data_IF_260215042484
#
_entry.id   IF_260215042484
#
_cell.length_a   1.000
_cell.length_b   1.000
_cell.length_c   1.000
_cell.angle_alpha   90.00
_cell.angle_beta   90.00
_cell.angle_gamma   90.00
#
_symmetry.space_group_name_H-M   'P 1'
#
loop_
_entity.id
_entity.type
_entity.pdbx_description
1 polymer ?
#
# COMPACT_ATOMS: atom_id res chain seq x y z
N UNK A 1 -6.03 15.42 4.85
CA UNK A 1 -4.72 14.39 4.80
C UNK A 1 -5.13 13.53 5.81
N UNK A 2 -5.63 13.70 6.83
CA UNK A 2 -6.21 12.98 8.56
C UNK A 2 -6.97 11.53 8.04
N UNK A 3 -7.84 11.77 6.98
CA UNK A 3 -8.78 10.82 6.15
C UNK A 3 -8.28 9.56 5.49
N UNK A 4 -7.25 9.84 4.54
CA UNK A 4 -6.45 9.09 3.49
C UNK A 4 -6.00 7.73 4.53
N UNK A 5 -5.11 8.15 5.35
CA UNK A 5 -3.75 7.23 6.02
C UNK A 5 -4.97 6.22 7.35
N UNK A 6 -5.95 6.84 7.49
CA UNK A 6 -6.51 6.76 8.57
C UNK A 6 -7.24 5.41 7.78
N UNK A 7 -7.74 5.89 6.64
CA UNK A 7 -8.80 4.86 5.63
C UNK A 7 -7.69 3.60 5.05
N UNK A 8 -6.72 3.99 5.17
CA UNK A 8 -5.34 3.18 4.31
C UNK A 8 -5.11 2.34 5.19
N UNK A 9 -4.97 2.88 6.86
CA UNK A 9 -4.52 1.87 8.00
C UNK A 9 -5.70 0.79 7.93
N UNK A 10 -6.75 1.18 8.16
CA UNK A 10 -7.80 0.45 8.12
C UNK A 10 -7.94 -0.40 7.14
N UNK A 11 -8.09 -0.07 5.75
CA UNK A 11 -7.85 -1.09 5.12
C UNK A 11 -6.91 -2.33 4.85
N UNK A 12 -5.88 -1.99 5.48
CA UNK A 12 -4.48 -2.91 5.80
C UNK A 12 -5.47 -4.60 6.92
N UNK A 13 -6.25 -3.99 7.76
CA UNK A 13 -6.99 -4.69 8.68
C UNK A 13 -8.02 -5.35 7.62
N UNK A 14 -8.86 -5.23 6.88
CA UNK A 14 -9.73 -5.60 6.17
C UNK A 14 -9.21 -6.38 5.15
N UNK A 15 -8.11 -6.20 4.63
CA UNK A 15 -7.49 -6.65 3.98
C UNK A 15 -6.95 -8.33 4.74
N UNK A 16 -6.42 -8.20 5.74
CA UNK A 16 -6.51 -9.21 6.86
C UNK A 16 -7.40 -10.65 6.91
N UNK A 17 -8.26 -9.47 7.24
CA UNK A 17 -9.68 -10.64 6.94
C UNK A 17 -10.37 -10.58 5.61
N UNK A 18 -9.51 -10.94 4.94
CA UNK A 18 -9.53 -11.57 3.24
C UNK A 18 -10.98 -10.74 3.01
N UNK A 19 -10.85 -9.61 3.15
CA UNK A 19 -11.56 -8.39 2.00
C UNK A 19 -10.37 -7.60 1.53
N UNK A 20 -10.67 -7.75 0.09
CA UNK A 20 -9.91 -6.47 -1.05
C UNK A 20 -9.70 -4.96 -0.69
N UNK A 21 -8.57 -4.57 -0.55
CA UNK A 21 -8.13 -3.36 -0.49
C UNK A 21 -7.28 -3.03 -1.44
N UNK A 22 -8.57 -1.51 -2.63
CA UNK A 22 -8.08 -1.18 -3.67
C UNK A 22 -7.03 -0.06 -3.81
N UNK A 23 -6.44 0.48 -2.15
CA UNK A 23 -5.98 1.73 -2.12
C UNK A 23 -4.64 1.89 -2.01
N UNK A 24 -4.20 2.57 -2.40
CA UNK A 24 -2.24 3.15 -2.66
C UNK A 24 -1.99 3.94 -2.18
N UNK A 25 -1.44 3.94 -0.77
CA UNK A 25 -1.19 5.37 -0.19
C UNK A 25 0.52 5.76 -0.36
N UNK A 26 0.63 6.59 -1.42
CA UNK A 26 1.52 7.22 -1.74
C UNK A 26 2.27 8.65 -1.39
N UNK A 27 3.36 8.44 -0.20
CA UNK A 27 4.17 9.79 0.40
C UNK A 27 4.65 10.40 -0.95
N UNK A 28 4.36 11.77 -1.18
CA UNK A 28 5.11 12.47 -2.45
C UNK A 28 5.58 13.84 -2.10
N UNK A 29 7.07 13.54 -2.24
CA UNK A 29 8.02 14.97 -2.04
C UNK A 29 7.91 15.80 -0.82
N UNK A 30 9.03 15.54 0.32
CA UNK A 30 10.28 16.76 0.52
C UNK A 30 10.77 16.37 -0.09
N UNK A 31 12.47 17.25 0.19
CA UNK A 31 13.49 16.75 -0.34
C UNK A 31 14.57 15.23 0.01
N UNK A 32 14.77 15.14 -0.82
CA UNK A 32 15.64 13.37 -0.70
C UNK A 32 16.18 13.50 0.74
N UNK A 33 15.86 12.40 1.64
CA UNK A 33 16.24 11.99 2.94
C UNK A 33 15.07 12.23 3.73
N UNK A 34 14.03 12.81 4.06
CA UNK A 34 12.92 12.84 4.66
C UNK A 34 12.27 11.64 5.67
N UNK A 35 12.93 10.23 5.07
CA UNK A 35 12.25 9.11 5.80
C UNK A 35 11.12 8.98 5.63
N UNK A 36 10.39 9.20 4.52
CA UNK A 36 8.91 8.41 3.97
C UNK A 36 9.23 6.85 3.70
N UNK A 37 10.12 6.24 3.41
CA UNK A 37 10.30 5.24 3.72
C UNK A 37 10.85 4.55 4.95
N UNK A 38 10.99 5.08 5.85
CA UNK A 38 11.20 4.85 7.18
C UNK A 38 10.22 5.04 8.07
N UNK A 39 9.13 5.97 7.95
CA UNK A 39 7.45 5.93 8.27
C UNK A 39 7.14 4.72 7.68
N UNK A 40 6.97 4.34 7.06
CA UNK A 40 6.52 2.98 6.59
C UNK A 40 6.84 1.72 7.16
N UNK A 41 8.50 1.86 7.32
CA UNK A 41 9.16 0.61 8.18
C UNK A 41 8.88 0.52 9.49
N UNK A 42 8.93 1.78 9.87
CA UNK A 42 8.42 1.50 11.19
C UNK A 42 6.77 1.82 11.95
N UNK A 43 5.84 2.28 10.79
CA UNK A 43 4.52 1.88 10.78
C UNK A 43 4.28 0.61 11.20
N UNK A 44 4.62 -0.39 9.86
CA UNK A 44 4.42 -1.42 9.49
C UNK A 44 5.19 -2.81 10.04
N UNK A 45 6.23 -2.39 10.09
CA UNK A 45 7.46 -3.09 10.52
C UNK A 45 7.07 -3.58 12.32
N UNK A 46 6.45 -4.37 12.17
CA UNK A 46 5.74 -4.94 13.54
C UNK A 46 6.15 -6.44 13.87
N UNK A 47 5.73 -7.14 14.83
CA UNK A 47 6.00 -8.47 14.92
C UNK A 47 4.82 -9.48 14.48
N UNK A 48 4.12 -9.01 14.17
CA UNK A 48 2.74 -10.00 12.62
C UNK A 48 2.72 -8.58 11.39
N UNK A 49 3.71 -8.05 11.36
CA UNK A 49 3.22 -7.07 9.56
C UNK A 49 5.13 -6.71 8.92
N UNK A 50 5.07 -7.68 7.79
CA UNK A 50 6.13 -7.56 7.20
C UNK A 50 6.04 -6.63 5.88
N UNK A 51 6.91 -6.06 4.97
CA UNK A 51 6.79 -5.44 4.24
C UNK A 51 7.87 -5.66 2.98
N UNK A 52 7.09 -6.07 1.89
CA UNK A 52 8.43 -6.44 0.54
C UNK A 52 8.26 -5.23 -0.09
N UNK A 53 9.40 -5.11 -0.70
CA UNK A 53 10.07 -4.20 -1.74
C UNK A 53 9.86 -4.67 -3.04
N UNK A 54 8.85 -3.90 -3.95
CA UNK A 54 8.76 -4.37 -5.47
C UNK A 54 7.95 -2.89 -6.45
N UNK A 55 8.66 -2.94 -7.21
CA UNK A 55 8.62 -2.15 -8.32
C UNK A 55 7.30 -2.31 -8.98
N UNK A 56 6.40 -3.09 -8.96
CA UNK A 56 5.15 -3.24 -9.62
C UNK A 56 5.55 -3.60 -11.03
N UNK A 57 6.58 -3.89 -11.75
CA UNK A 57 6.85 -3.79 -13.60
C UNK A 57 6.62 -5.54 -13.51
N UNK A 58 6.68 -6.44 -12.84
CA UNK A 58 7.39 -8.10 -12.64
C UNK A 58 5.93 -8.54 -13.13
N UNK A 59 5.23 -8.88 -13.74
CA UNK A 59 3.46 -9.45 -13.67
C UNK A 59 3.40 -10.12 -13.18
N UNK A 60 3.83 -11.54 -13.23
CA UNK A 60 3.60 -12.89 -12.54
C UNK A 60 4.36 -12.67 -11.07
N UNK A 61 5.25 -12.16 -10.93
CA UNK A 61 6.25 -12.38 -9.83
C UNK A 61 5.19 -11.12 -8.40
N UNK A 62 4.94 -10.35 -9.33
CA UNK A 62 4.45 -8.89 -8.60
C UNK A 62 3.04 -9.52 -8.00
N UNK A 63 2.48 -10.63 -9.16
CA UNK A 63 0.48 -11.05 -8.75
C UNK A 63 0.99 -12.38 -7.53
N UNK A 64 2.35 -12.94 -7.32
CA UNK A 64 2.16 -14.02 -6.57
C UNK A 64 2.92 -12.93 -5.07
N UNK A 65 3.67 -12.30 -5.20
CA UNK A 65 3.89 -11.53 -3.85
C UNK A 65 2.81 -10.84 -3.47
N UNK A 66 1.89 -9.97 -3.97
CA UNK A 66 0.38 -10.03 -3.80
C UNK A 66 -0.31 -10.88 -3.11
N UNK A 67 -0.69 -11.95 -3.51
CA UNK A 67 -1.30 -12.94 -2.70
C UNK A 67 -0.64 -13.67 -1.37
N UNK A 68 0.83 -13.21 -1.10
CA UNK A 68 1.49 -13.55 -0.38
C UNK A 68 1.86 -12.70 0.93
N UNK A 69 1.49 -11.83 0.99
CA UNK A 69 1.87 -10.58 1.24
C UNK A 69 1.35 -9.62 1.69
N UNK A 70 0.70 -9.09 2.91
CA UNK A 70 -0.10 -8.26 3.25
C UNK A 70 0.39 -6.48 3.17
N UNK A 71 1.63 -6.39 2.93
CA UNK A 71 2.12 -5.37 2.45
C UNK A 71 3.12 -5.15 1.19
N UNK A 72 2.49 -4.42 0.19
CA UNK A 72 3.81 -4.51 -0.78
C UNK A 72 4.27 -2.95 -0.69
N UNK A 73 5.26 -2.19 -1.12
CA UNK A 73 6.04 -1.09 -1.09
C UNK A 73 6.83 -1.25 -2.24
N UNK A 74 6.10 0.23 -2.98
CA UNK A 74 7.32 0.88 -4.13
C UNK A 74 7.79 2.00 -4.04
N UNK A 75 9.21 1.86 -3.36
CA UNK A 75 10.15 3.75 -3.19
C UNK A 75 10.29 4.60 -4.40
N UNK A 76 9.65 4.21 -5.92
CA UNK A 76 9.90 4.61 -6.82
C UNK A 76 8.73 5.41 -7.79
N UNK A 77 7.68 5.13 -6.63
CA UNK A 77 6.24 5.45 -7.26
C UNK A 77 5.84 6.30 -8.42
N UNK A 78 6.86 7.59 -8.44
CA UNK A 78 7.35 8.62 -9.18
C UNK A 78 7.93 8.37 -10.33
N UNK A 79 7.02 9.85 -11.32
CA UNK A 79 7.98 9.77 -12.44
C UNK A 79 7.17 8.72 -13.44
N UNK A 80 6.44 8.00 -13.06
CA UNK A 80 5.61 6.66 -13.76
C UNK A 80 4.51 7.71 -14.80
N UNK A 81 4.75 7.09 -16.42
CA UNK A 81 4.20 7.58 -17.25
C UNK A 81 2.81 6.98 -16.79
N UNK A 82 2.09 8.04 -18.33
CA UNK A 82 0.08 7.55 -18.15
C UNK A 82 0.22 5.77 -18.42
N UNK A 83 0.97 5.23 -19.19
CA UNK A 83 0.68 4.01 -19.18
C UNK A 83 1.05 2.84 -17.71
N UNK A 84 2.28 3.42 -17.16
CA UNK A 84 2.19 2.64 -15.90
C UNK A 84 1.32 3.83 -14.82
N UNK A 85 0.78 4.47 -14.74
CA UNK A 85 -0.30 5.24 -14.22
C UNK A 85 -1.54 4.01 -14.27
N UNK A 86 -1.58 3.39 -15.65
CA UNK A 86 -3.10 2.51 -15.72
C UNK A 86 -2.78 1.46 -15.56
N UNK A 87 -1.36 1.10 -15.46
CA UNK A 87 -1.24 -0.36 -14.87
C UNK A 87 -1.32 -0.57 -13.50
N UNK A 88 -1.23 0.52 -12.82
CA UNK A 88 -1.45 0.60 -11.20
C UNK A 88 -2.29 0.44 -10.58
N UNK A 89 -3.16 1.25 -11.84
CA UNK A 89 -5.27 0.96 -11.62
C UNK A 89 -5.30 -0.42 -12.03
N UNK A 90 -5.31 -0.69 -12.64
CA UNK A 90 -5.72 -2.38 -13.05
C UNK A 90 -4.83 -3.14 -11.97
N UNK A 91 -4.06 -3.15 -11.51
CA UNK A 91 -3.31 -3.69 -10.28
C UNK A 91 -3.56 -3.56 -9.42
N UNK A 92 -4.34 -2.01 -8.53
CA UNK A 92 -5.19 -1.78 -7.72
C UNK A 92 -6.62 -2.11 -7.68
N UNK A 93 -7.13 -2.40 -8.91
CA UNK A 93 -8.47 -2.93 -9.06
C UNK A 93 -8.79 -4.52 -9.07
N UNK A 94 -7.75 -5.22 -9.34
CA UNK A 94 -7.64 -6.68 -9.00
C UNK A 94 -7.89 -7.41 -7.94
N UNK A 95 -9.04 -7.92 -7.63
CA UNK A 95 -9.06 -9.12 -6.59
C UNK A 95 -8.47 -10.09 -6.38
N UNK A 96 -8.82 -10.89 -7.50
CA UNK A 96 -8.02 -12.12 -7.74
C UNK A 96 -6.76 -12.56 -8.86
N UNK A 97 -6.33 -13.30 -8.53
CA UNK A 97 -5.00 -13.73 -9.65
C UNK A 97 -5.32 -15.11 -9.90
N UNK A 98 -4.89 -15.28 -11.15
CA UNK A 98 -4.76 -16.77 -11.91
C UNK A 98 -3.49 -17.31 -12.33
N UNK A 99 -3.09 -17.92 -11.06
CA UNK A 99 -1.87 -17.98 -10.81
C UNK A 99 -1.25 -19.51 -10.58
N UNK A 100 -0.07 -20.30 -11.01
CA UNK A 100 0.14 -21.76 -10.49
C UNK A 100 1.56 -21.77 -9.61
N UNK A 101 1.00 -21.99 -8.38
CA UNK A 101 1.78 -22.02 -7.24
C UNK A 101 3.21 -22.99 -7.69
N UNK A 102 4.55 -22.87 -7.25
CA UNK A 102 5.39 -23.62 -7.29
C UNK A 102 5.22 -25.16 -7.20
N UNK A 103 5.59 -25.98 -7.76
CA UNK A 103 4.90 -27.53 -7.89
C UNK A 103 3.30 -27.70 -8.00
N UNK A 104 2.55 -26.82 -8.09
CA UNK A 104 1.22 -26.88 -8.49
C UNK A 104 0.95 -27.15 -10.30
N UNK A 105 0.35 -28.19 -10.37
CA UNK A 105 0.40 -28.94 -12.12
C UNK A 105 -0.65 -27.81 -12.28
N UNK A 106 -1.54 -27.05 -12.03
CA UNK A 106 -2.94 -25.85 -12.81
C UNK A 106 -2.74 -24.76 -11.98
N UNK A 107 -3.90 -23.63 -12.85
CA UNK A 107 -3.83 -22.32 -12.61
C UNK A 107 -5.13 -22.49 -11.48
N UNK A 108 -4.55 -21.52 -10.07
CA UNK A 108 -5.73 -21.58 -9.40
C UNK A 108 -5.89 -20.16 -9.22
N UNK A 109 -7.18 -19.99 -8.88
CA UNK A 109 -7.97 -18.31 -8.70
C UNK A 109 -7.36 -17.88 -6.88
N UNK A 110 -6.60 -17.01 -7.04
CA UNK A 110 -5.83 -17.12 -5.49
C UNK A 110 -6.07 -15.49 -4.74
N UNK A 111 -6.66 -15.15 -3.86
CA UNK A 111 -7.12 -14.02 -3.06
C UNK A 111 -6.11 -13.15 -3.31
N UNK A 112 -6.10 -11.64 -4.19
CA UNK A 112 -4.97 -10.57 -3.12
C UNK A 112 -5.27 -9.88 -1.60
N UNK A 113 -4.21 -10.26 -0.94
CA UNK A 113 -4.38 -9.64 0.25
C UNK A 113 -3.35 -8.78 0.53
N UNK A 114 -2.55 -7.71 -0.70
CA UNK A 114 -1.75 -7.12 -0.29
C UNK A 114 -2.32 -5.58 -0.37
N UNK A 115 -2.13 -5.00 0.10
CA UNK A 115 -2.29 -3.46 0.48
C UNK A 115 -1.12 -2.39 0.38
N UNK A 116 -1.43 -1.98 -0.98
CA UNK A 116 -0.22 -1.30 -1.26
C UNK A 116 0.55 0.54 -1.16
N UNK A 117 1.86 0.38 -0.54
CA UNK A 117 1.97 1.65 -0.44
C UNK A 117 3.29 2.06 -1.11
N UNK A 118 3.83 3.03 -0.88
CA UNK A 118 4.83 3.33 -1.57
C UNK A 118 5.32 5.04 -1.86
N UNK A 119 6.87 5.71 -2.07
CA UNK A 119 7.31 6.79 -1.80
C UNK A 119 7.62 7.19 -3.44
N UNK A 120 7.04 8.81 -3.25
CA UNK A 120 8.02 9.70 -4.54
C UNK A 120 8.58 10.71 -4.44
N UNK A 121 9.68 10.95 -5.29
CA UNK A 121 9.91 11.95 -4.98
C UNK A 121 9.35 13.41 -6.03
N UNK A 122 8.59 12.86 -6.82
CA UNK A 122 7.89 14.07 -7.28
C UNK A 122 6.67 14.16 -6.85
N UNK A 123 5.82 15.33 -7.37
CA UNK A 123 4.78 15.76 -6.16
C UNK A 123 3.36 15.10 -6.84
N UNK A 124 4.01 14.87 -8.36
CA UNK A 124 2.73 14.21 -9.01
C UNK A 124 3.13 12.97 -9.10
N UNK A 125 2.68 11.92 -8.01
CA UNK A 125 2.80 10.52 -8.09
C UNK A 125 2.13 9.78 -9.76
N UNK A 126 0.99 10.32 -10.08
CA UNK A 126 0.13 9.79 -10.94
C UNK A 126 -0.24 10.87 -11.72
N UNK A 127 -0.26 11.39 -13.02
CA UNK A 127 -0.80 12.57 -13.65
C UNK A 127 -1.83 11.98 -14.53
N UNK A 128 -3.07 11.15 -13.81
CA UNK A 128 -4.13 11.13 -14.40
C UNK A 128 -5.33 12.44 -13.83
N UNK A 129 -5.80 12.13 -15.19
CA UNK A 129 -7.38 13.46 -15.78
C UNK A 129 -8.50 12.72 -15.14
N UNK A 130 -8.95 11.45 -15.39
CA UNK A 130 -10.06 10.93 -15.03
C UNK A 130 -10.41 10.31 -13.58
N UNK A 131 -9.71 10.90 -12.43
CA UNK A 131 -10.08 11.12 -11.53
C UNK A 131 -9.65 9.61 -10.16
N UNK A 132 -8.75 9.71 -9.85
CA UNK A 132 -8.16 8.84 -8.74
C UNK A 132 -8.05 8.67 -7.95
N UNK A 133 -8.93 7.83 -7.53
CA UNK A 133 -9.92 7.48 -5.99
C UNK A 133 -8.70 6.43 -5.27
N UNK A 134 -8.30 5.59 -6.04
CA UNK A 134 -7.39 4.06 -5.41
C UNK A 134 -5.88 4.88 -5.13
N UNK A 135 -5.32 5.31 -5.11
CA UNK A 135 -3.98 5.93 -5.45
C UNK A 135 -4.20 7.31 -4.53
N UNK A 136 -3.72 7.51 -3.23
CA UNK A 136 -3.70 8.70 -2.38
C UNK A 136 -2.48 9.36 -1.93
N UNK A 137 -2.09 10.12 -2.67
CA UNK A 137 -1.09 11.07 -2.88
C UNK A 137 -1.38 11.87 -1.73
N UNK A 138 -0.19 12.05 -1.07
CA UNK A 138 0.20 12.68 0.65
C UNK A 138 1.18 13.57 0.10
N UNK A 139 1.32 14.82 0.04
CA UNK A 139 2.46 15.78 -0.14
C UNK A 139 2.93 16.07 1.12
N UNK A 140 3.90 15.30 1.60
CA UNK A 140 5.36 14.97 3.25
C UNK A 140 6.13 16.31 3.49
N UNK A 141 5.14 17.19 4.13
CA UNK A 141 6.35 18.86 3.81
C UNK A 141 7.06 18.09 5.27
N UNK A 142 7.25 17.57 6.20
CA UNK A 142 7.75 17.40 6.97
C UNK A 142 7.32 15.97 7.88
N UNK A 143 8.09 14.95 8.56
CA UNK A 143 7.25 13.70 9.82
C UNK A 143 8.44 14.18 10.85
N UNK A 144 7.51 14.42 11.84
CA UNK A 144 8.05 14.80 12.85
C UNK A 144 8.15 13.42 14.04
N UNK A 145 9.63 12.62 13.58
CA UNK A 145 10.08 12.02 14.25
C UNK A 145 9.88 11.28 15.62
N UNK A 146 10.28 12.16 16.78
CA UNK A 146 9.60 12.25 18.32
C UNK A 146 8.47 11.60 18.37
N UNK A 147 7.26 12.46 17.56
CA UNK A 147 5.96 12.29 17.86
C UNK A 147 5.50 10.85 17.42
N UNK A 148 6.14 11.06 15.69
CA UNK A 148 5.45 9.31 15.45
C UNK A 148 6.44 8.44 16.02
N UNK A 149 7.70 8.39 16.86
CA UNK A 149 8.48 7.26 17.28
C UNK A 149 7.45 6.78 18.63
N UNK A 150 6.64 8.32 19.31
CA UNK A 150 6.02 8.36 20.25
C UNK A 150 4.59 7.58 20.60
N UNK A 151 4.06 6.80 19.10
CA UNK A 151 2.98 6.31 19.08
C UNK A 151 3.22 5.26 19.56
N UNK A 152 2.69 4.53 19.71
CA UNK A 152 2.18 2.84 20.10
C UNK A 152 1.21 2.55 18.88
N UNK A 153 2.18 1.34 18.03
CA UNK A 153 1.59 1.03 16.85
C UNK A 153 0.63 -0.10 17.06
N UNK A 154 1.01 -0.95 18.37
CA UNK A 154 -0.71 -1.68 18.96
C UNK A 154 -1.66 -0.98 18.95
N UNK A 155 -1.66 -0.20 19.86
CA UNK A 155 -2.96 0.76 19.94
C UNK A 155 -3.14 1.43 18.48
N UNK A 156 -2.73 1.78 17.58
CA UNK A 156 -2.83 2.23 16.70
C UNK A 156 -3.60 1.45 15.67
N UNK A 157 -3.13 -0.01 15.60
CA UNK A 157 -3.48 -0.79 14.91
C UNK A 157 -5.11 -1.62 15.46
N UNK A 158 -5.37 -1.72 16.72
CA UNK A 158 -6.10 -1.78 17.63
C UNK A 158 -7.84 -0.90 17.34
N UNK A 159 -7.02 0.30 17.33
CA UNK A 159 -7.89 1.50 17.07
C UNK A 159 -8.70 1.33 15.69
N UNK A 160 -7.87 0.94 14.62
CA UNK A 160 -8.17 0.52 13.16
C UNK A 160 -9.01 -0.48 13.22
N UNK A 161 -8.55 -1.53 13.95
CA UNK A 161 -9.40 -2.68 14.17
C UNK A 161 -10.96 -2.45 14.62
N UNK A 162 -11.34 -1.77 15.73
CA UNK A 162 -12.10 -1.47 15.94
C UNK A 162 -12.98 -0.94 15.29
N UNK A 163 -12.17 0.17 14.57
CA UNK A 163 -12.95 1.28 13.31
C UNK A 163 -13.72 0.32 12.13
N UNK A 164 -12.79 -0.61 11.27
CA UNK A 164 -13.01 -2.11 11.12
C UNK A 164 -14.31 -2.50 10.97
N UNK A 165 -14.20 -3.18 12.91
CA UNK A 165 -15.65 -3.46 13.02
C UNK A 165 -16.65 -2.91 13.03
N UNK A 166 -16.81 -1.27 13.31
CA UNK A 166 -17.82 -0.47 13.24
C UNK A 166 -18.61 -0.01 11.75
N UNK A 167 -18.03 -0.50 11.00
CA UNK A 167 -18.64 -0.43 9.46
C UNK A 167 -17.56 0.60 9.05
N UNK A 168 -16.62 0.98 9.65
CA UNK A 168 -15.81 2.24 8.87
C UNK A 168 -15.63 2.28 7.43
N UNK A 169 -15.53 2.70 6.20
CA UNK A 169 -14.98 2.72 4.81
C UNK A 169 -14.03 4.16 3.98
#
# INVERSE_FOLDING_TARGET
MRKFVRKWIVSIISSMHKVHSPLLLALARFSKGTGKTEFFRRLLQTSYLDITQSKLDKEKDDELLMCENIIIMDDELGGKSKSDAQKLKNITSKEYFYLRRPYGDHNERILRVAVLCGTSNYINVVNDTTGNRRILPIKVLDIDKDLFNGIDKRKLFNEAYQLYKSGFD
#
